data_IF_905599415124
#
_entry.id   IF_905599415124
#
_cell.length_a   1.000
_cell.length_b   1.000
_cell.length_c   1.000
_cell.angle_alpha   90.00
_cell.angle_beta   90.00
_cell.angle_gamma   90.00
#
_symmetry.space_group_name_H-M   'P 1'
#
loop_
_entity.id
_entity.type
_entity.pdbx_description
1 polymer ?
#
# COMPACT_ATOMS: atom_id res chain seq x y z
N UNK A 1 13.41 12.38 -12.53
CA UNK A 1 13.29 10.82 -13.00
C UNK A 1 14.41 10.06 -13.59
N UNK A 2 14.54 9.47 -13.13
CA UNK A 2 16.17 8.77 -13.33
C UNK A 2 16.37 8.52 -15.27
N UNK A 3 17.11 8.00 -15.75
CA UNK A 3 17.28 7.65 -17.27
C UNK A 3 16.61 6.07 -17.25
N UNK A 4 16.67 5.09 -16.14
CA UNK A 4 16.01 3.97 -15.89
C UNK A 4 14.46 4.13 -15.83
N UNK A 5 13.90 5.26 -15.53
CA UNK A 5 12.75 5.81 -16.01
C UNK A 5 12.02 5.44 -13.86
N UNK A 6 12.80 5.50 -13.08
CA UNK A 6 12.81 5.52 -11.49
C UNK A 6 12.39 7.02 -11.22
N UNK A 7 11.23 6.91 -10.33
CA UNK A 7 11.35 8.62 -9.68
C UNK A 7 12.70 8.00 -8.08
N UNK A 8 13.13 9.17 -8.26
CA UNK A 8 14.52 9.00 -7.12
C UNK A 8 14.89 10.03 -6.10
N UNK A 9 14.56 9.37 -4.81
CA UNK A 9 15.20 10.41 -3.55
C UNK A 9 15.84 9.96 -2.99
N UNK A 10 17.07 10.99 -2.53
CA UNK A 10 17.73 10.05 -1.73
C UNK A 10 17.08 9.73 -0.05
N UNK A 11 16.17 10.73 0.04
CA UNK A 11 15.31 10.75 1.50
C UNK A 11 13.98 9.69 1.48
N UNK A 12 13.95 8.97 0.41
CA UNK A 12 13.16 7.72 -0.05
C UNK A 12 14.13 6.69 -0.83
N UNK A 13 14.97 6.01 -0.18
CA UNK A 13 15.53 5.08 -0.75
C UNK A 13 14.56 3.91 -1.39
N UNK A 14 13.66 2.98 -0.35
CA UNK A 14 12.75 2.38 -0.86
C UNK A 14 11.66 2.58 -1.98
N UNK A 15 11.09 3.87 -1.97
CA UNK A 15 10.25 4.14 -2.96
C UNK A 15 10.98 3.98 -4.34
N UNK A 16 11.94 4.46 -3.80
CA UNK A 16 12.69 4.81 -5.48
C UNK A 16 13.08 3.59 -6.22
N UNK A 17 13.40 2.14 -5.57
CA UNK A 17 13.35 1.34 -6.69
C UNK A 17 12.27 1.14 -7.47
N UNK A 18 11.26 1.90 -7.29
CA UNK A 18 9.99 1.46 -8.41
C UNK A 18 9.77 2.26 -9.17
N UNK A 19 9.46 1.94 -10.77
CA UNK A 19 9.30 2.34 -12.19
C UNK A 19 8.51 3.43 -11.79
N UNK A 20 8.68 4.92 -12.57
CA UNK A 20 7.52 5.92 -12.26
C UNK A 20 6.48 5.60 -13.38
N UNK A 21 6.33 4.87 -14.10
CA UNK A 21 5.08 4.71 -14.51
C UNK A 21 4.17 3.84 -13.85
N UNK A 22 4.72 2.40 -13.27
CA UNK A 22 4.12 1.72 -12.12
C UNK A 22 3.83 3.09 -11.00
N UNK A 23 4.14 3.67 -10.37
CA UNK A 23 3.92 4.38 -9.59
C UNK A 23 2.47 5.78 -9.92
N UNK A 24 2.83 6.11 -11.14
CA UNK A 24 1.92 7.35 -12.18
C UNK A 24 0.28 6.16 -11.86
N UNK A 25 0.49 4.67 -12.48
CA UNK A 25 -0.56 4.21 -12.65
C UNK A 25 -1.27 4.22 -11.56
N UNK A 26 -0.45 3.86 -10.42
CA UNK A 26 -1.11 3.63 -9.28
C UNK A 26 -2.07 4.36 -8.15
N UNK A 27 -1.32 5.61 -8.83
CA UNK A 27 -1.96 7.04 -7.99
C UNK A 27 -3.38 7.23 -8.43
N UNK A 28 -3.97 7.53 -7.28
CA UNK A 28 -5.22 8.11 -7.68
C UNK A 28 -5.62 9.55 -7.41
N UNK A 29 -4.16 10.22 -7.89
CA UNK A 29 -4.20 11.96 -7.97
C UNK A 29 -3.15 12.45 -6.91
N UNK A 30 -3.08 13.53 -7.19
CA UNK A 30 -1.93 14.58 -6.22
C UNK A 30 -0.52 13.79 -5.81
N UNK A 31 -0.17 13.54 -4.72
CA UNK A 31 0.95 13.15 -4.06
C UNK A 31 1.48 12.07 -4.47
N UNK A 32 2.73 11.79 -4.43
CA UNK A 32 3.44 10.52 -4.61
C UNK A 32 2.87 9.57 -3.28
N UNK A 33 2.18 8.69 -3.49
CA UNK A 33 1.62 7.92 -2.62
C UNK A 33 2.80 6.66 -1.70
N UNK A 34 3.80 6.68 -2.29
CA UNK A 34 4.47 5.79 -2.03
C UNK A 34 6.14 6.42 -1.08
N UNK A 35 6.27 7.93 -1.69
CA UNK A 35 6.74 8.93 -0.23
C UNK A 35 6.33 8.71 0.46
N UNK A 36 4.96 8.64 0.99
CA UNK A 36 3.83 9.30 1.74
C UNK A 36 4.23 7.80 2.39
N UNK A 37 4.42 6.68 2.38
CA UNK A 37 3.78 5.20 2.67
C UNK A 37 5.33 5.08 3.45
N UNK A 38 6.31 5.07 2.96
CA UNK A 38 7.51 5.27 3.12
C UNK A 38 8.05 5.88 4.42
N UNK A 39 7.60 7.51 5.01
CA UNK A 39 7.33 8.36 5.52
C UNK A 39 6.69 7.84 6.72
N UNK A 40 5.69 7.07 6.43
CA UNK A 40 4.90 6.68 7.56
C UNK A 40 5.18 5.80 8.09
N UNK A 41 6.01 4.96 7.25
CA UNK A 41 6.35 2.84 7.85
C UNK A 41 7.73 3.52 9.10
N UNK A 42 8.15 4.45 8.95
CA UNK A 42 9.48 4.62 9.48
C UNK A 42 8.77 5.23 10.90
N UNK A 43 7.63 5.63 11.60
CA UNK A 43 7.10 5.89 12.63
C UNK A 43 6.67 4.58 13.35
N UNK A 44 6.03 3.72 12.39
CA UNK A 44 5.52 2.24 12.79
C UNK A 44 5.98 1.20 13.09
N UNK A 45 7.62 0.96 13.60
CA UNK A 45 8.04 0.12 13.39
C UNK A 45 7.90 -1.01 12.59
N UNK A 46 7.48 -1.16 11.39
CA UNK A 46 7.29 -2.54 10.92
C UNK A 46 7.93 -3.55 11.21
N UNK A 47 7.46 -4.79 11.14
CA UNK A 47 8.71 -5.85 10.99
C UNK A 47 7.59 -7.12 10.36
N UNK A 48 8.41 -8.04 9.53
CA UNK A 48 8.30 -9.25 9.09
C UNK A 48 6.75 -9.79 10.01
N UNK A 49 5.98 -10.14 9.06
CA UNK A 49 4.21 -11.19 9.54
C UNK A 49 3.26 -10.05 10.46
N UNK A 50 3.79 -8.95 10.82
CA UNK A 50 3.02 -8.26 11.65
C UNK A 50 1.71 -7.94 10.50
N UNK A 51 0.54 -7.60 11.19
CA UNK A 51 -0.86 -7.46 10.41
C UNK A 51 -1.00 -6.11 10.65
N UNK A 52 -1.39 -5.40 8.97
CA UNK A 52 -1.59 -3.85 8.54
C UNK A 52 -3.23 -4.08 8.00
N UNK A 53 -3.46 -3.18 8.42
CA UNK A 53 -4.88 -2.73 7.56
C UNK A 53 -4.38 -1.61 7.35
N UNK A 54 -4.81 -1.90 5.62
CA UNK A 54 -4.46 -0.13 4.70
C UNK A 54 -5.88 0.08 4.36
N UNK A 55 -6.28 1.27 4.93
CA UNK A 55 -7.22 1.81 4.66
C UNK A 55 -7.69 2.75 3.99
N UNK A 56 -8.42 2.54 3.07
CA UNK A 56 -8.24 3.34 1.56
C UNK A 56 -7.03 3.20 0.98
N UNK A 57 -6.97 1.78 0.11
CA UNK A 57 -5.72 1.55 -0.58
C UNK A 57 -5.77 1.73 -1.59
N UNK A 58 -6.72 2.67 -2.35
CA UNK A 58 -7.18 3.07 -3.84
C UNK A 58 -6.92 1.52 -4.80
N UNK A 59 -5.86 1.89 -5.24
CA UNK A 59 -4.98 0.72 -6.42
C UNK A 59 -3.69 -0.13 -5.41
N UNK A 60 -3.91 -0.31 -4.46
CA UNK A 60 -3.32 -1.22 -3.34
C UNK A 60 -2.07 -0.95 -3.62
N UNK A 61 -1.67 0.75 -4.40
CA UNK A 61 0.25 0.63 -4.45
C UNK A 61 1.26 0.73 -3.23
N UNK A 62 0.06 1.02 -2.13
CA UNK A 62 0.54 1.36 -0.92
C UNK A 62 0.84 0.02 -0.12
N UNK A 63 -0.35 -0.73 -0.39
CA UNK A 63 -0.04 -2.58 0.12
C UNK A 63 0.94 -2.75 -0.42
N UNK A 64 1.14 -3.22 -1.59
CA UNK A 64 2.43 -3.41 -2.35
C UNK A 64 3.40 -3.15 -1.61
N UNK A 65 3.97 -2.01 -1.89
CA UNK A 65 4.78 -1.67 -0.77
C UNK A 65 4.90 -2.25 0.16
N UNK A 66 4.48 -2.21 1.42
CA UNK A 66 4.26 -2.37 2.80
C UNK A 66 4.72 -4.00 2.71
N UNK A 67 4.17 -4.64 1.72
CA UNK A 67 4.31 -6.03 1.78
C UNK A 67 5.71 -6.43 1.08
N UNK A 68 6.10 -5.34 -0.20
CA UNK A 68 7.79 -5.79 -0.31
C UNK A 68 8.75 -5.32 0.56
N UNK A 69 8.58 -4.52 1.07
CA UNK A 69 9.58 -3.59 2.05
C UNK A 69 9.41 -4.12 3.06
N UNK A 70 9.07 -4.46 4.05
CA UNK A 70 8.71 -4.76 5.24
C UNK A 70 8.24 -6.11 5.69
N UNK A 71 7.46 -7.42 4.87
CA UNK A 71 7.13 -8.52 4.87
C UNK A 71 6.10 -8.25 5.52
N UNK A 72 5.00 -7.23 5.99
CA UNK A 72 4.35 -7.26 6.91
C UNK A 72 3.03 -7.86 5.67
N UNK A 73 1.85 -8.77 6.57
CA UNK A 73 0.81 -8.68 5.84
C UNK A 73 -0.10 -8.14 6.05
N UNK A 74 -0.72 -7.49 5.05
CA UNK A 74 -1.73 -6.13 4.22
C UNK A 74 -3.24 -6.56 4.00
N UNK A 75 -4.01 -6.32 4.41
CA UNK A 75 -5.39 -6.12 4.38
C UNK A 75 -5.61 -4.86 3.69
N UNK A 76 -5.38 -4.65 2.22
CA UNK A 76 -5.59 -3.83 1.54
C UNK A 76 -7.13 -3.49 1.00
N UNK A 77 -7.99 -2.09 1.88
CA UNK A 77 -9.32 -2.09 2.26
C UNK A 77 -9.82 -1.06 1.67
N UNK A 78 -10.88 -1.32 0.57
CA UNK A 78 -10.90 -0.03 -0.14
C UNK A 78 -12.37 0.04 -0.78
N UNK A 79 -13.70 1.24 -0.56
CA UNK A 79 -14.82 1.28 -0.78
C UNK A 79 -15.34 1.51 -2.38
N UNK A 80 -14.49 1.87 -3.49
CA UNK A 80 -14.65 2.88 -4.45
C UNK A 80 -13.84 1.67 -5.51
N UNK A 81 -12.67 1.10 -5.26
CA UNK A 81 -11.97 0.04 -6.28
C UNK A 81 -12.21 -1.20 -5.73
N UNK A 82 -13.01 -2.40 -6.40
CA UNK A 82 -13.36 -3.42 -6.12
C UNK A 82 -11.95 -4.74 -5.53
N UNK A 83 -12.35 -5.29 -4.72
CA UNK A 83 -11.38 -6.23 -4.58
C UNK A 83 -10.65 -7.37 -5.86
N UNK A 84 -11.35 -7.73 -6.86
CA UNK A 84 -11.15 -8.00 -7.86
C UNK A 84 -10.58 -7.70 -9.01
N UNK A 85 -10.63 -6.05 -8.88
CA UNK A 85 -9.59 -5.23 -9.59
C UNK A 85 -7.94 -5.33 -9.01
N UNK A 86 -8.14 -5.19 -7.93
CA UNK A 86 -7.03 -4.54 -6.45
C UNK A 86 -6.25 -6.00 -6.75
N UNK A 87 -7.09 -7.50 -6.83
CA UNK A 87 -6.22 -8.76 -6.72
C UNK A 87 -5.34 -9.19 -8.01
N UNK A 88 -5.40 -8.66 -8.86
CA UNK A 88 -5.56 -8.41 -10.40
C UNK A 88 -3.68 -7.95 -10.75
N UNK A 89 -4.04 -6.39 -9.59
CA UNK A 89 -2.23 -6.13 -9.25
C UNK A 89 -1.74 -6.21 -8.52
N UNK A 90 -2.15 -7.07 -7.32
CA UNK A 90 -1.23 -7.85 -6.45
C UNK A 90 -0.69 -8.79 -6.89
N UNK A 91 -1.24 -9.87 -7.73
CA UNK A 91 -0.67 -11.00 -8.43
C UNK A 91 0.28 -10.88 -9.53
N UNK A 92 -0.07 -9.37 -10.13
CA UNK A 92 0.97 -9.00 -11.28
C UNK A 92 2.00 -8.29 -10.38
N UNK A 93 2.27 -8.07 -8.63
CA UNK A 93 3.25 -7.81 -8.33
C UNK A 93 3.74 -8.90 -7.69
N UNK A 94 3.39 -10.00 -7.97
CA UNK A 94 3.82 -11.54 -7.22
C UNK A 94 3.92 -11.30 -5.56
N UNK A 95 2.68 -10.76 -5.06
CA UNK A 95 2.40 -10.55 -3.61
C UNK A 95 0.96 -10.98 -3.26
N UNK A 96 0.42 -11.85 -3.39
CA UNK A 96 -0.84 -12.20 -3.12
C UNK A 96 -0.72 -13.54 -2.11
N UNK A 97 0.42 -13.85 -1.36
CA UNK A 97 0.79 -14.53 -0.64
C UNK A 97 0.52 -13.76 0.71
N UNK A 98 0.90 -12.63 0.39
CA UNK A 98 0.57 -11.09 1.87
C UNK A 98 -0.24 -10.13 1.76
N UNK A 99 -0.74 -10.26 0.54
CA UNK A 99 -1.64 -8.92 0.09
C UNK A 99 -3.33 -9.35 0.05
N UNK A 100 -3.84 -9.29 0.97
CA UNK A 100 -5.69 -9.69 0.77
C UNK A 100 -6.00 -8.11 0.72
N UNK A 101 -6.98 -8.51 -0.40
CA UNK A 101 -7.98 -6.85 -1.02
C UNK A 101 -9.36 -7.69 -0.22
N UNK A 102 -9.60 -6.06 0.22
CA UNK A 102 -10.70 -6.08 0.67
C UNK A 102 -11.92 -5.02 0.22
N UNK A 103 -13.13 -5.59 -0.45
CA UNK A 103 -14.02 -4.23 -0.70
C UNK A 103 -14.75 -3.76 0.30
N UNK A 104 -14.58 -2.61 1.43
CA UNK A 104 -15.20 -2.51 2.62
C UNK A 104 -15.58 -1.19 2.48
N UNK A 105 -16.60 -0.65 3.82
CA UNK A 105 -16.53 0.34 4.17
C UNK A 105 -15.96 0.74 5.04
N UNK A 106 -15.00 1.65 5.33
CA UNK A 106 -14.05 2.28 6.76
C UNK A 106 -15.01 2.32 8.27
N UNK A 107 -16.45 2.48 8.04
CA UNK A 107 -17.46 2.56 8.56
C UNK A 107 -18.04 1.41 9.51
N UNK A 108 -17.37 0.42 8.34
CA UNK A 108 -18.38 -0.97 9.45
C UNK A 108 -17.54 -2.35 8.34
N UNK A 109 -16.11 -2.70 9.14
CA UNK A 109 -15.40 -3.59 8.44
C UNK A 109 -15.28 -4.86 9.35
N UNK A 110 -15.24 -5.81 8.54
CA UNK A 110 -15.84 -7.14 9.04
C UNK A 110 -14.60 -7.57 9.55
N UNK A 111 -14.01 -7.17 10.76
CA UNK A 111 -12.65 -7.80 11.26
C UNK A 111 -12.80 -7.90 12.51
N UNK A 112 -12.47 -8.74 13.64
CA UNK A 112 -12.08 -8.76 15.26
C UNK A 112 -11.53 -7.65 15.43
N UNK A 113 -11.91 -7.24 16.78
CA UNK A 113 -11.59 -6.47 17.69
C UNK A 113 -9.78 -6.59 17.78
N UNK A 114 -8.99 -5.59 17.27
CA UNK A 114 -7.67 -6.31 17.80
C UNK A 114 -7.00 -7.00 17.21
N UNK A 115 -7.24 -7.67 15.94
CA UNK A 115 -6.75 -8.29 15.28
C UNK A 115 -5.69 -7.79 14.29
N UNK A 116 -5.43 -6.26 13.98
CA UNK A 116 -4.40 -5.70 13.29
C UNK A 116 -3.16 -5.05 14.13
N UNK A 117 -1.79 -5.51 14.04
CA UNK A 117 -1.01 -4.64 14.64
C UNK A 117 -0.65 -2.84 14.33
N UNK A 118 -1.12 -2.94 13.13
CA UNK A 118 -1.02 -1.69 12.91
C UNK A 118 -1.90 -1.11 12.01
N UNK A 119 -2.72 0.25 11.77
CA UNK A 119 -3.46 0.91 10.59
C UNK A 119 -2.77 1.47 9.93
N UNK A 120 -3.04 1.72 8.58
CA UNK A 120 -2.25 2.76 7.87
C UNK A 120 -4.06 3.49 6.39
N UNK A 121 -3.22 4.75 6.50
CA UNK A 121 -4.21 5.22 5.40
C UNK A 121 -3.41 6.51 5.06
N UNK A 122 -3.34 6.14 3.76
CA UNK A 122 -2.47 7.24 2.87
C UNK A 122 -3.22 7.81 1.60
N UNK A 123 -3.30 8.72 2.20
CA UNK A 123 -4.14 9.82 1.03
C UNK A 123 -5.49 9.73 1.07
N UNK A 124 -6.18 9.35 1.60
CA UNK A 124 -8.14 8.29 1.80
C UNK A 124 -8.44 9.84 2.40
N UNK A 125 -8.08 10.19 3.63
CA UNK A 125 -8.96 10.86 4.30
C UNK A 125 -8.94 12.27 3.85
N UNK A 126 -9.84 13.15 3.42
CA UNK A 126 -10.19 14.56 3.15
C UNK A 126 -11.07 15.01 3.11
#
# INVERSE_FOLDING_TARGET
MTADGRLVSERFPRSSKYHAEWVIAGASGGANALWLTEWLAEALDLRPQMRVLDLGCGLAMSSIFLRREFGVQVWATDLWFSAANNLRRIRDADVEDGVFPIHADARSLPFATEFFDAITSIDSFV
#
